data_IF_509500908603
#
_entry.id   IF_509500908603
#
_cell.length_a   1.000
_cell.length_b   1.000
_cell.length_c   1.000
_cell.angle_alpha   90.00
_cell.angle_beta   90.00
_cell.angle_gamma   90.00
#
_symmetry.space_group_name_H-M   'P 1'
#
loop_
_entity.id
_entity.type
_entity.pdbx_description
1 polymer ?
#
# COMPACT_ATOMS: atom_id res chain seq x y z
N UNK A 1 2.99 -28.89 14.53
CA UNK A 1 1.55 -28.39 13.99
C UNK A 1 1.83 -27.56 12.47
N UNK A 2 1.43 -27.84 11.85
CA UNK A 2 1.58 -26.92 9.87
C UNK A 2 0.94 -25.92 9.98
N UNK A 3 1.08 -24.70 9.68
CA UNK A 3 0.44 -23.80 9.13
C UNK A 3 0.44 -23.64 7.89
N UNK A 4 -1.04 -24.65 7.46
CA UNK A 4 -1.11 -24.23 6.12
C UNK A 4 -1.71 -22.70 5.70
N UNK A 5 -0.54 -22.55 5.16
CA UNK A 5 -0.76 -20.90 4.70
C UNK A 5 -1.97 -20.63 3.97
N UNK A 6 -3.21 -20.45 4.81
CA UNK A 6 -4.46 -20.02 3.83
C UNK A 6 -3.79 -19.14 2.37
N UNK A 7 -4.43 -19.60 1.47
CA UNK A 7 -3.27 -19.34 -0.09
C UNK A 7 -4.50 -17.85 -0.19
N UNK A 8 -4.38 -16.86 0.22
CA UNK A 8 -4.64 -15.78 0.04
C UNK A 8 -5.25 -15.57 -1.25
N UNK A 9 -6.72 -15.08 -1.61
CA UNK A 9 -7.61 -14.97 -3.00
C UNK A 9 -8.16 -13.54 -3.18
N UNK A 10 -7.90 -13.55 -4.65
CA UNK A 10 -8.37 -12.63 -5.36
C UNK A 10 -9.49 -13.00 -6.40
N UNK A 11 -10.95 -12.63 -6.65
CA UNK A 11 -11.47 -13.79 -7.39
C UNK A 11 -11.49 -14.93 -7.30
N UNK A 12 -11.37 -15.66 -6.06
CA UNK A 12 -11.35 -16.71 -6.13
C UNK A 12 -10.12 -17.66 -6.31
N UNK A 13 -8.84 -16.48 -6.99
CA UNK A 13 -7.57 -16.83 -7.71
C UNK A 13 -6.70 -16.74 -6.68
N UNK A 14 -5.30 -17.32 -6.42
CA UNK A 14 -4.44 -16.80 -5.66
C UNK A 14 -3.62 -15.51 -5.94
N UNK A 15 -3.72 -14.49 -4.75
CA UNK A 15 -3.00 -13.46 -5.53
C UNK A 15 -1.31 -13.34 -5.68
N UNK A 16 -1.56 -12.72 -6.70
CA UNK A 16 -0.63 -13.05 -7.62
C UNK A 16 0.75 -11.55 -7.05
N UNK A 17 1.94 -11.61 -7.73
CA UNK A 17 2.59 -9.96 -7.10
C UNK A 17 2.01 -8.86 -7.63
N UNK A 18 1.64 -9.36 -8.92
CA UNK A 18 1.00 -8.17 -9.91
C UNK A 18 -0.06 -7.48 -8.99
N UNK A 19 -0.73 -8.01 -8.14
CA UNK A 19 -1.98 -7.55 -7.51
C UNK A 19 -1.18 -6.45 -6.46
N UNK A 20 0.10 -6.64 -6.61
CA UNK A 20 0.54 -5.74 -5.39
C UNK A 20 1.67 -4.78 -5.32
N UNK A 21 1.46 -3.89 -5.23
CA UNK A 21 2.35 -2.81 -5.34
C UNK A 21 3.10 -2.25 -4.27
N UNK A 22 4.01 -1.21 -4.08
CA UNK A 22 4.36 -0.52 -2.75
C UNK A 22 3.94 0.65 -2.84
N UNK A 23 2.98 0.67 -1.75
CA UNK A 23 2.20 1.92 -1.86
C UNK A 23 2.90 3.64 -1.94
N UNK A 24 4.39 3.35 -1.44
CA UNK A 24 5.61 4.40 -1.83
C UNK A 24 6.54 3.21 -2.18
N UNK A 25 7.44 4.01 -3.17
CA UNK A 25 8.28 3.79 -4.03
C UNK A 25 9.97 3.71 -2.70
N UNK A 26 9.92 4.47 -1.74
CA UNK A 26 10.84 4.49 -0.90
C UNK A 26 10.42 4.77 0.05
N UNK A 27 10.95 4.92 1.60
CA UNK A 27 10.60 4.90 2.94
C UNK A 27 10.04 6.54 2.87
N UNK A 28 9.18 6.99 4.35
CA UNK A 28 8.50 8.26 4.23
C UNK A 28 10.18 9.14 4.23
N UNK A 29 9.90 9.85 3.77
CA UNK A 29 10.34 11.01 3.91
C UNK A 29 10.49 11.61 4.74
N UNK A 30 12.05 12.69 5.13
CA UNK A 30 12.12 13.25 6.51
C UNK A 30 10.78 14.77 6.02
N UNK A 31 10.32 14.92 7.40
CA UNK A 31 9.62 16.33 7.67
C UNK A 31 10.60 17.29 6.89
N UNK A 32 9.42 18.45 5.95
CA UNK A 32 10.09 19.21 4.82
C UNK A 32 10.70 19.03 3.98
N UNK A 33 10.89 17.42 3.77
CA UNK A 33 11.54 17.27 2.15
C UNK A 33 10.65 17.43 1.15
N UNK A 34 9.25 16.79 1.05
CA UNK A 34 8.32 17.07 0.06
C UNK A 34 7.43 18.12 0.50
N UNK A 35 7.76 19.92 0.24
CA UNK A 35 7.20 20.84 0.65
C UNK A 35 7.57 21.77 -0.04
N UNK A 36 6.09 22.90 -0.67
CA UNK A 36 5.76 23.95 -1.46
C UNK A 36 6.71 25.06 -1.33
N UNK A 37 7.94 24.60 -0.33
CA UNK A 37 9.33 25.98 -0.49
C UNK A 37 10.11 25.69 -1.96
N UNK A 38 9.47 25.56 -3.22
CA UNK A 38 9.77 25.65 -4.02
C UNK A 38 9.27 26.76 -4.81
N UNK A 39 9.58 27.31 -5.95
CA UNK A 39 9.12 28.80 -6.73
C UNK A 39 8.04 27.96 -7.58
N UNK A 40 7.99 27.12 -8.11
CA UNK A 40 7.33 26.19 -8.60
C UNK A 40 5.92 24.74 -8.55
N UNK A 41 5.06 25.45 -8.66
CA UNK A 41 4.15 23.73 -8.37
C UNK A 41 4.78 22.48 -9.12
N UNK A 42 5.21 22.59 -10.24
CA UNK A 42 5.38 21.76 -11.61
C UNK A 42 7.05 21.00 -10.76
N UNK A 43 8.06 21.52 -9.92
CA UNK A 43 8.74 21.09 -8.78
C UNK A 43 8.43 20.60 -7.98
N UNK A 44 7.54 20.59 -7.34
CA UNK A 44 7.12 19.45 -6.07
C UNK A 44 6.90 18.58 -6.95
N UNK A 45 6.21 18.97 -8.22
CA UNK A 45 5.49 17.46 -9.28
C UNK A 45 6.51 16.65 -9.18
N UNK A 46 7.28 17.24 -9.72
CA UNK A 46 8.64 16.03 -10.38
C UNK A 46 9.25 15.13 -9.07
N UNK A 47 9.04 16.10 -7.69
CA UNK A 47 9.51 15.37 -6.48
C UNK A 47 8.97 14.36 -6.11
N UNK A 48 7.73 14.37 -6.03
CA UNK A 48 6.16 13.73 -5.39
C UNK A 48 6.25 12.54 -6.35
N UNK A 49 6.27 12.91 -7.82
CA UNK A 49 5.29 11.82 -8.69
C UNK A 49 6.69 10.50 -8.77
N UNK A 50 8.41 10.16 -8.55
CA UNK A 50 8.79 8.84 -8.26
C UNK A 50 8.37 8.68 -6.57
N UNK A 51 7.94 9.18 -5.49
CA UNK A 51 7.65 8.90 -4.69
C UNK A 51 6.24 8.16 -4.39
N UNK A 52 5.29 8.58 -5.05
CA UNK A 52 4.03 8.24 -5.26
C UNK A 52 3.76 7.54 -6.53
N UNK A 53 4.46 6.63 -7.12
CA UNK A 53 4.20 6.33 -8.44
C UNK A 53 2.94 5.79 -9.01
N UNK A 54 2.90 5.15 -8.22
CA UNK A 54 1.81 3.94 -8.67
C UNK A 54 -0.09 4.42 -8.42
N UNK A 55 -0.07 5.44 -7.01
CA UNK A 55 -0.97 6.07 -7.14
C UNK A 55 -1.79 6.79 -7.93
N UNK A 56 -1.51 7.35 -8.63
CA UNK A 56 -2.05 8.39 -9.89
C UNK A 56 -2.54 7.73 -11.20
N UNK A 57 -2.14 6.44 -11.18
CA UNK A 57 -3.10 5.71 -12.10
C UNK A 57 -4.08 5.46 -11.73
N UNK A 58 -4.42 4.28 -10.70
CA UNK A 58 -5.58 4.18 -10.12
C UNK A 58 -6.45 5.42 -9.88
N UNK A 59 -6.00 6.52 -9.23
CA UNK A 59 -7.05 7.93 -9.30
C UNK A 59 -7.55 8.21 -10.56
N UNK A 60 -6.61 8.34 -11.45
CA UNK A 60 -7.14 8.87 -13.01
C UNK A 60 -8.14 7.31 -13.35
N UNK A 61 -7.71 5.40 -13.08
CA UNK A 61 -8.55 4.53 -13.59
C UNK A 61 -9.73 4.45 -12.77
N UNK A 62 -10.19 5.02 -11.88
CA UNK A 62 -10.98 4.89 -11.24
C UNK A 62 -11.28 3.56 -10.01
N UNK A 63 -10.23 2.81 -10.36
CA UNK A 63 -10.17 1.21 -10.08
C UNK A 63 -9.82 1.51 -8.32
N UNK A 64 -10.69 0.72 -7.64
CA UNK A 64 -10.54 0.32 -6.14
C UNK A 64 -9.19 -0.12 -5.47
N UNK A 65 -8.74 0.28 -5.02
CA UNK A 65 -7.11 0.29 -3.91
C UNK A 65 -7.24 0.65 -2.35
N UNK A 66 -6.48 -0.29 -2.14
CA UNK A 66 -6.58 0.08 -0.70
C UNK A 66 -5.01 0.18 0.12
N UNK A 67 -4.24 0.75 0.98
CA UNK A 67 -2.86 0.70 1.06
C UNK A 67 -2.73 -0.12 3.10
N UNK A 68 -2.13 -1.49 2.51
CA UNK A 68 -2.36 -2.17 3.62
C UNK A 68 -0.83 -2.12 4.11
N UNK A 69 -1.16 -1.99 5.13
CA UNK A 69 0.64 -1.87 6.88
C UNK A 69 1.07 -3.32 6.96
N UNK A 70 1.63 -4.03 6.31
CA UNK A 70 2.33 -5.51 6.33
C UNK A 70 3.52 -5.64 6.90
N UNK A 71 4.50 -4.33 6.53
CA UNK A 71 5.85 -4.14 6.94
C UNK A 71 5.87 -3.66 7.61
N UNK A 72 7.29 -3.55 8.19
CA UNK A 72 8.04 -2.03 8.83
C UNK A 72 9.02 -2.39 8.48
N UNK A 73 10.23 -1.41 8.64
CA UNK A 73 12.01 -1.72 8.76
C UNK A 73 12.21 -2.01 10.15
N UNK A 74 13.41 -2.83 10.37
CA UNK A 74 14.30 -3.40 11.58
C UNK A 74 14.03 -1.82 12.71
N UNK A 75 13.97 -0.82 12.21
CA UNK A 75 13.85 0.40 13.12
C UNK A 75 12.37 1.00 13.18
N UNK A 76 11.54 0.31 12.61
CA UNK A 76 9.79 0.17 13.09
C UNK A 76 9.39 1.55 11.98
N UNK A 77 10.20 1.34 10.93
CA UNK A 77 9.24 2.32 9.92
C UNK A 77 8.55 1.67 8.89
N UNK A 78 7.11 1.79 9.28
CA UNK A 78 5.89 1.60 8.65
C UNK A 78 6.15 1.36 6.92
N UNK A 79 5.60 0.21 6.18
CA UNK A 79 5.33 0.50 5.14
C UNK A 79 4.36 -0.47 4.26
N UNK A 80 3.92 -0.35 3.52
CA UNK A 80 2.62 -0.34 2.67
C UNK A 80 2.86 -1.00 1.82
N UNK A 81 1.68 -1.93 1.22
CA UNK A 81 1.77 -2.77 0.16
C UNK A 81 0.61 -2.11 -0.64
N UNK A 82 0.25 -1.98 -1.64
CA UNK A 82 -1.35 -1.34 -2.40
C UNK A 82 -1.50 -2.21 -2.89
N UNK A 83 -2.55 -2.87 -2.61
CA UNK A 83 -3.98 -3.87 -3.37
C UNK A 83 -4.32 -2.86 -4.09
N UNK A 84 -4.61 -3.37 -5.33
CA UNK A 84 -5.70 -2.69 -6.33
C UNK A 84 -6.44 -3.90 -7.07
N UNK A 85 -7.90 -3.67 -7.25
CA UNK A 85 -9.05 -4.54 -7.41
C UNK A 85 -9.17 -3.56 -9.18
N UNK A 86 -10.27 -4.79 -10.11
CA UNK A 86 -11.25 -4.46 -11.19
C UNK A 86 -12.06 -3.28 -10.63
N UNK A 87 -12.06 -2.41 -11.82
CA UNK A 87 -13.64 -1.42 -11.39
C UNK A 87 -14.47 -2.26 -10.49
N UNK A 88 -15.37 -1.86 -9.75
CA UNK A 88 -16.18 -2.29 -8.63
C UNK A 88 -16.29 -2.90 -8.40
N UNK A 89 -15.09 -3.35 -7.81
CA UNK A 89 -14.88 -4.75 -7.17
C UNK A 89 -14.09 -4.19 -5.66
N UNK A 90 -14.83 -2.99 -4.95
CA UNK A 90 -14.54 -2.85 -3.90
C UNK A 90 -14.71 -4.27 -2.61
N UNK A 91 -15.53 -4.79 -2.84
CA UNK A 91 -15.66 -5.88 -2.30
C UNK A 91 -14.43 -7.02 -2.23
N UNK A 92 -13.93 -7.04 -2.82
CA UNK A 92 -12.77 -7.77 -3.19
C UNK A 92 -11.30 -7.04 -1.65
N UNK A 93 -11.36 -5.82 -2.14
CA UNK A 93 -10.64 -4.75 -1.73
C UNK A 93 -11.06 -4.90 0.08
N UNK A 94 -12.35 -4.97 0.35
CA UNK A 94 -12.32 -4.89 1.58
C UNK A 94 -12.12 -6.99 2.52
N UNK A 95 -12.46 -7.69 0.99
CA UNK A 95 -12.35 -9.26 1.84
C UNK A 95 -10.67 -9.43 1.98
N UNK A 96 -9.99 -8.92 1.09
CA UNK A 96 -8.57 -9.51 1.45
C UNK A 96 -7.49 -9.22 1.97
N UNK A 97 -7.56 -7.62 2.86
CA UNK A 97 -7.36 -7.51 3.95
C UNK A 97 -7.67 -8.12 5.43
N UNK A 98 -8.79 -8.46 5.53
CA UNK A 98 -9.62 -9.59 6.45
C UNK A 98 -9.53 -10.82 6.92
N UNK A 99 -8.87 -11.60 5.39
CA UNK A 99 -7.82 -12.93 5.18
C UNK A 99 -6.33 -12.48 5.61
N UNK A 100 -6.10 -11.27 5.46
CA UNK A 100 -4.73 -10.95 5.29
C UNK A 100 -4.50 -10.66 7.59
N UNK A 101 -5.24 -10.39 7.54
CA UNK A 101 -5.49 -10.03 9.25
C UNK A 101 -5.30 -11.11 10.01
N UNK A 102 -6.26 -11.91 9.53
CA UNK A 102 -6.06 -13.66 10.05
C UNK A 102 -4.68 -14.30 10.10
N UNK A 103 -4.09 -13.75 8.98
CA UNK A 103 -2.78 -14.92 8.55
C UNK A 103 -1.58 -14.37 9.39
N UNK A 104 -1.64 -12.85 9.36
CA UNK A 104 -0.68 -12.05 9.67
C UNK A 104 -0.73 -10.75 10.41
N UNK A 105 -1.52 -10.77 11.84
CA UNK A 105 -2.06 -9.92 12.46
C UNK A 105 -0.69 -8.58 13.00
N UNK A 106 -1.31 -7.16 11.91
CA UNK A 106 -0.54 -6.18 11.89
C UNK A 106 -1.11 -5.11 12.84
N UNK A 107 -2.27 -5.30 13.53
CA UNK A 107 -3.10 -4.81 14.63
C UNK A 107 -2.66 -4.42 16.01
N UNK A 108 -1.77 -4.94 16.35
CA UNK A 108 -0.84 -5.24 17.67
C UNK A 108 0.26 -3.90 17.55
N UNK A 109 0.65 -3.56 16.20
CA UNK A 109 1.67 -2.72 15.77
C UNK A 109 1.45 -1.60 15.82
N UNK A 110 1.57 -0.84 17.01
CA UNK A 110 1.32 0.57 17.66
C UNK A 110 2.74 2.06 17.26
N UNK A 111 2.59 2.80 16.81
CA UNK A 111 3.46 3.53 16.59
C UNK A 111 3.59 4.28 18.37
N UNK A 112 4.62 4.35 19.26
CA UNK A 112 5.41 5.10 20.44
C UNK A 112 4.98 6.85 19.96
N UNK A 113 4.01 7.17 20.41
CA UNK A 113 3.47 8.33 20.60
C UNK A 113 4.36 9.19 21.58
#
# INVERSE_FOLDING_TARGET
>A
MGHEAARLKLNGKPLQADDLKPALTELPVKLSELTMHCSAFLELRHRVSPYATFMAVFNTSGQPAASLPLLATPEGVPMAAQLVGRFGREDLILQVPAQLKRAAPWLGRKPVL
#
